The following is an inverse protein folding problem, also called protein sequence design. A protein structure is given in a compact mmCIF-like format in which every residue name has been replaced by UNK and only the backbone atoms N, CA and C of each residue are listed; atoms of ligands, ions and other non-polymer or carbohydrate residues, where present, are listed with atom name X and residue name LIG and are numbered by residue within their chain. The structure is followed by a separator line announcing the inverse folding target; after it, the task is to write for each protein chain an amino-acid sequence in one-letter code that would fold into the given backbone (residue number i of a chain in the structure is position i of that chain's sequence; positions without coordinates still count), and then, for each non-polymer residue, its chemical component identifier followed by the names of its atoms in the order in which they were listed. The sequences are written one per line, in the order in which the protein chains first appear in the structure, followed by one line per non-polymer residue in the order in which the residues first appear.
data_IF_388487370745
#
_entry.id   IF_388487370745
#
_cell.length_a   1.000
_cell.length_b   1.000
_cell.length_c   1.000
_cell.angle_alpha   90.00
_cell.angle_beta   90.00
_cell.angle_gamma   90.00
#
_symmetry.space_group_name_H-M   'P 1'
#
loop_
_entity.id
_entity.type
_entity.pdbx_description
1 polymer ?
#
# COMPACT_ATOMS: atom_id res chain seq x y z
N UNK A 1 5.31 -6.99 -4.07
CA UNK A 1 5.12 -7.69 -2.80
C UNK A 1 3.81 -7.85 -3.49
N UNK A 2 3.40 -8.93 -3.25
CA UNK A 2 1.79 -9.53 -3.54
C UNK A 2 1.57 -10.25 -2.13
N UNK A 3 0.36 -10.26 -1.38
CA UNK A 3 -0.48 -10.43 -0.27
C UNK A 3 -1.59 -11.29 -0.66
N UNK A 4 -2.11 -12.08 0.14
CA UNK A 4 -3.22 -13.05 -0.10
C UNK A 4 -4.02 -13.70 0.78
N UNK A 5 -5.15 -14.11 1.00
CA UNK A 5 -5.63 -15.49 1.53
C UNK A 5 -5.38 -15.37 3.17
N UNK A 6 -6.05 -14.00 3.89
CA UNK A 6 -5.48 -13.95 5.33
C UNK A 6 -4.50 -13.41 6.35
N UNK A 7 -3.31 -12.77 4.77
CA UNK A 7 -2.04 -12.56 5.28
C UNK A 7 -2.04 -11.43 6.52
N UNK A 8 -1.75 -11.67 7.59
CA UNK A 8 -1.59 -11.06 9.35
C UNK A 8 0.10 -11.05 9.51
N UNK A 9 1.34 -10.99 8.47
CA UNK A 9 2.17 -10.45 8.99
C UNK A 9 2.71 -9.32 9.20
N UNK A 10 3.80 -9.02 9.47
CA UNK A 10 4.90 -8.28 9.54
C UNK A 10 5.45 -7.41 8.30
N UNK A 11 6.20 -6.63 7.70
CA UNK A 11 6.99 -6.12 6.69
C UNK A 11 8.08 -5.00 7.41
N UNK A 12 9.30 -4.96 7.52
CA UNK A 12 10.20 -3.99 7.77
C UNK A 12 11.11 -3.83 7.10
N UNK A 13 11.35 -2.39 6.70
CA UNK A 13 12.41 -2.07 6.17
C UNK A 13 12.44 -2.92 4.33
N UNK A 14 11.23 -2.33 3.56
CA UNK A 14 10.77 -2.62 2.67
C UNK A 14 11.27 -1.33 1.25
N UNK A 15 11.99 -2.06 0.52
CA UNK A 15 12.48 -1.10 -0.71
C UNK A 15 12.31 -1.81 -1.79
N UNK A 16 11.43 -0.97 -2.64
CA UNK A 16 10.99 -1.40 -3.75
C UNK A 16 10.97 -0.43 -4.75
N UNK A 17 11.85 -0.80 -6.01
CA UNK A 17 12.40 -0.51 -6.85
C UNK A 17 11.82 -0.59 -8.47
N UNK A 18 11.00 0.16 -9.06
CA UNK A 18 10.50 -0.20 -10.19
C UNK A 18 11.12 -0.28 -11.75
N UNK A 19 10.67 -1.00 -12.48
CA UNK A 19 11.58 -0.88 -13.74
C UNK A 19 9.93 -0.98 -14.66
N UNK A 20 10.37 -1.12 -16.44
CA UNK A 20 9.81 -0.41 -17.15
C UNK A 20 8.57 -1.77 -17.76
N UNK A 21 8.47 -2.88 -16.88
CA UNK A 21 7.52 -3.89 -16.82
C UNK A 21 7.12 -4.29 -15.93
N UNK A 22 7.09 -3.36 -14.31
CA UNK A 22 6.29 -3.63 -13.28
C UNK A 22 5.27 -2.45 -13.28
N UNK A 23 4.05 -3.28 -12.69
CA UNK A 23 2.84 -2.85 -12.46
C UNK A 23 2.39 -1.98 -11.39
N UNK A 24 2.77 -2.74 -9.94
CA UNK A 24 2.70 -1.60 -8.73
C UNK A 24 3.49 -2.45 -7.64
N UNK A 25 3.79 -1.69 -7.62
CA UNK A 25 4.39 -1.94 -6.05
C UNK A 25 4.16 -2.90 -4.58
N UNK A 26 3.21 -2.55 -4.45
CA UNK A 26 2.80 -3.49 -3.64
C UNK A 26 1.00 -3.60 -4.17
N UNK A 27 0.06 -5.15 -4.20
CA UNK A 27 -0.97 -5.87 -4.31
C UNK A 27 -1.25 -6.28 -3.65
N UNK A 28 -2.29 -5.68 -2.69
CA UNK A 28 -2.79 -6.71 -1.28
C UNK A 28 -4.16 -6.87 -1.52
N UNK A 29 -4.61 -8.03 -1.18
CA UNK A 29 -5.50 -9.06 -1.11
C UNK A 29 -6.15 -9.55 -0.01
N UNK A 30 -7.68 -9.02 0.81
CA UNK A 30 -8.14 -9.78 1.71
C UNK A 30 -7.94 -11.37 1.85
N UNK A 31 -9.33 -11.61 1.06
CA UNK A 31 -9.46 -12.78 0.46
C UNK A 31 -10.22 -12.99 -0.84
N UNK A 32 -9.12 -13.66 -1.91
CA UNK A 32 -9.73 -13.78 -3.45
C UNK A 32 -9.86 -14.96 -3.89
N UNK A 33 -9.85 -15.96 -2.92
CA UNK A 33 -10.44 -17.76 -3.48
C UNK A 33 -11.35 -17.86 -3.37
N UNK A 34 -12.53 -16.79 -2.86
CA UNK A 34 -13.84 -16.94 -2.49
C UNK A 34 -14.32 -15.52 -3.13
N UNK A 35 -14.03 -15.15 -4.32
CA UNK A 35 -14.47 -14.01 -5.16
C UNK A 35 -16.08 -14.19 -5.30
N UNK A 36 -16.18 -13.45 -3.59
CA UNK A 36 -18.20 -13.20 -3.76
C UNK A 36 -18.45 -13.39 -2.75
N UNK A 37 -18.16 -13.62 -1.98
CA UNK A 37 -17.71 -14.37 -0.35
C UNK A 37 -16.61 -13.42 0.46
N UNK A 38 -15.76 -12.44 -0.02
CA UNK A 38 -14.89 -11.98 0.62
C UNK A 38 -16.01 -11.10 2.16
N UNK A 39 -16.42 -11.83 2.45
CA UNK A 39 -17.53 -11.03 3.78
C UNK A 39 -17.08 -12.05 5.09
N UNK A 40 -15.69 -12.97 5.28
CA UNK A 40 -15.46 -13.93 6.03
C UNK A 40 -14.45 -13.17 7.31
N UNK A 41 -14.97 -12.59 7.81
CA UNK A 41 -13.71 -11.95 8.63
C UNK A 41 -12.35 -12.56 9.10
N UNK A 42 -12.53 -13.92 8.93
CA UNK A 42 -11.53 -14.55 9.46
C UNK A 42 -10.12 -14.84 8.72
N UNK A 43 -10.29 -14.66 7.20
CA UNK A 43 -9.14 -14.87 6.10
C UNK A 43 -9.50 -13.36 5.46
N UNK A 44 -9.56 -12.69 5.75
CA UNK A 44 -9.36 -11.03 5.55
C UNK A 44 -7.58 -10.62 6.03
N UNK A 45 -6.93 -10.50 5.04
CA UNK A 45 -5.43 -9.98 5.51
C UNK A 45 -5.43 -8.26 5.97
N UNK A 46 -4.85 -8.62 6.72
CA UNK A 46 -4.10 -7.40 7.22
C UNK A 46 -2.60 -7.66 8.15
N UNK A 47 -1.88 -7.09 6.92
CA UNK A 47 -0.67 -6.91 7.43
C UNK A 47 -0.23 -5.71 7.91
N UNK A 48 0.89 -5.59 8.58
CA UNK A 48 1.74 -4.41 8.71
C UNK A 48 3.13 -3.97 8.77
N UNK A 49 3.00 -3.09 7.59
CA UNK A 49 4.44 -2.91 6.92
C UNK A 49 4.95 -1.64 7.35
N UNK A 50 6.29 -1.69 7.96
CA UNK A 50 6.72 -0.34 8.77
C UNK A 50 8.47 0.07 7.95
N UNK A 51 8.62 1.16 7.23
CA UNK A 51 9.61 1.88 6.35
C UNK A 51 9.81 0.98 5.30
N UNK A 52 8.62 1.47 4.81
CA UNK A 52 8.67 1.39 3.05
C UNK A 52 8.86 2.03 2.13
N UNK A 53 9.55 1.75 1.28
CA UNK A 53 9.84 2.70 0.29
C UNK A 53 9.76 2.28 -1.17
N UNK A 54 8.89 2.95 -2.03
CA UNK A 54 8.62 2.63 -3.27
C UNK A 54 8.78 3.80 -4.31
N UNK A 55 9.92 2.93 -5.41
CA UNK A 55 9.76 3.85 -6.60
C UNK A 55 9.64 3.89 -7.59
N UNK A 56 9.07 4.57 -8.55
CA UNK A 56 8.54 4.50 -9.42
C UNK A 56 8.99 4.91 -11.14
N UNK A 57 8.61 5.13 -12.01
CA UNK A 57 9.15 5.32 -13.07
C UNK A 57 8.32 6.90 -13.28
N UNK A 58 7.75 7.22 -12.69
CA UNK A 58 7.64 9.04 -12.74
C UNK A 58 6.00 9.08 -12.90
N UNK A 59 5.15 9.87 -12.43
CA UNK A 59 3.96 10.36 -12.47
C UNK A 59 2.93 10.20 -13.39
N UNK A 60 3.62 10.66 -14.86
CA UNK A 60 3.63 9.91 -16.18
C UNK A 60 3.24 8.60 -16.55
N UNK A 61 3.67 7.71 -16.01
CA UNK A 61 3.81 6.27 -16.33
C UNK A 61 1.77 6.13 -15.16
N UNK A 62 1.17 5.27 -15.75
CA UNK A 62 -0.53 5.32 -15.58
C UNK A 62 -0.13 4.03 -14.34
N UNK A 63 0.50 3.79 -13.39
CA UNK A 63 0.99 3.03 -12.15
C UNK A 63 0.32 3.13 -10.69
N UNK A 64 0.10 2.46 -10.05
CA UNK A 64 0.07 2.48 -8.71
C UNK A 64 0.86 2.26 -7.67
N UNK A 65 1.27 2.76 -6.95
CA UNK A 65 1.92 2.53 -6.12
C UNK A 65 1.91 1.27 -5.32
N UNK A 66 0.70 1.34 -4.89
CA UNK A 66 0.16 0.08 -3.50
C UNK A 66 -1.72 0.06 -3.93
N UNK A 67 -1.76 -1.31 -4.60
CA UNK A 67 -3.27 -1.18 -4.45
C UNK A 67 -4.22 -2.30 -3.53
N UNK A 68 -4.96 -1.80 -2.92
CA UNK A 68 -5.73 -2.95 -1.68
C UNK A 68 -7.01 -3.75 -2.32
N UNK A 69 -7.37 -4.32 -2.86
CA UNK A 69 -8.86 -4.62 -3.06
C UNK A 69 -9.10 -6.05 -2.14
N UNK A 70 -9.97 -6.82 -2.68
CA UNK A 70 -10.48 -8.14 -1.79
C UNK A 70 -10.66 -7.98 -0.57
N UNK A 71 -11.40 -7.25 -0.11
CA UNK A 71 -11.49 -6.98 1.45
C UNK A 71 -10.29 -6.76 2.74
N UNK A 72 -8.93 -6.59 1.83
CA UNK A 72 -7.76 -6.69 3.06
C UNK A 72 -7.91 -5.14 3.78
N UNK A 73 -7.30 -5.34 4.53
CA UNK A 73 -7.09 -4.69 5.90
C UNK A 73 -5.27 -3.88 5.58
N UNK A 74 -4.96 -3.17 5.76
CA UNK A 74 -3.22 -3.38 6.24
C UNK A 74 -2.97 -1.74 7.03
N UNK A 75 -1.94 -1.68 7.90
CA UNK A 75 -1.54 -0.91 8.45
C UNK A 75 0.24 -0.50 7.90
N UNK A 76 0.24 0.51 7.46
CA UNK A 76 1.63 1.04 6.73
C UNK A 76 1.85 2.34 8.15
N UNK A 77 3.30 2.26 8.21
CA UNK A 77 4.10 3.35 8.81
C UNK A 77 5.32 3.77 8.33
N UNK A 78 5.72 5.25 8.65
CA UNK A 78 6.94 5.42 7.72
C UNK A 78 6.91 5.24 6.26
N UNK A 79 6.07 5.59 5.67
CA UNK A 79 6.41 5.50 3.77
C UNK A 79 6.79 6.47 3.13
N UNK A 80 7.32 6.21 2.00
CA UNK A 80 8.10 6.78 1.07
C UNK A 80 7.68 6.07 -0.34
N UNK A 81 6.52 6.99 -0.94
CA UNK A 81 6.24 7.18 -2.59
C UNK A 81 6.38 7.66 -3.36
N UNK A 82 7.14 7.29 -4.69
CA UNK A 82 8.12 8.15 -5.23
C UNK A 82 7.81 8.06 -6.59
N UNK A 83 7.04 8.71 -7.88
CA UNK A 83 7.12 8.49 -9.30
C UNK A 83 5.97 7.52 -9.55
N UNK A 84 4.50 7.57 -9.20
CA UNK A 84 2.88 7.14 -9.39
C UNK A 84 2.03 8.06 -10.08
N UNK A 85 1.30 7.29 -10.81
CA UNK A 85 -0.08 8.08 -10.84
C UNK A 85 -0.63 7.63 -9.96
N UNK A 86 -0.78 7.02 -8.91
CA UNK A 86 -1.57 6.71 -8.08
C UNK A 86 -0.56 6.45 -6.64
N UNK A 87 -0.84 7.02 -5.15
CA UNK A 87 -0.09 6.30 -4.34
C UNK A 87 -1.01 5.48 -3.62
N UNK A 88 -2.26 4.96 -3.31
CA UNK A 88 -2.75 4.00 -2.94
C UNK A 88 -4.15 4.17 -4.18
N UNK A 89 -4.04 3.00 -4.41
CA UNK A 89 -5.83 2.23 -5.36
C UNK A 89 -6.13 1.46 -4.56
N UNK A 90 -7.71 2.11 -3.64
CA UNK A 90 -8.79 1.26 -3.36
C UNK A 90 -9.69 0.48 -3.95
N UNK A 91 -10.13 -0.25 -3.77
CA UNK A 91 -10.89 -1.17 -4.51
C UNK A 91 -11.91 -2.10 -4.05
N UNK A 92 -13.12 -2.31 -4.41
CA UNK A 92 -14.37 -2.81 -3.76
C UNK A 92 -15.10 -2.45 -2.29
N UNK A 93 -15.64 -2.53 -1.83
CA UNK A 93 -16.99 -2.44 -0.92
C UNK A 93 -16.36 -3.12 0.05
N UNK A 94 -15.78 -4.19 0.36
CA UNK A 94 -15.03 -4.55 1.81
C UNK A 94 -14.23 -4.25 2.29
N UNK A 95 -13.41 -3.67 1.36
CA UNK A 95 -12.19 -3.15 1.65
C UNK A 95 -12.57 -1.56 2.20
N UNK A 96 -13.17 -0.94 1.67
CA UNK A 96 -13.88 0.06 1.76
C UNK A 96 -14.62 0.42 3.43
N UNK A 97 -15.21 -0.83 3.69
CA UNK A 97 -15.66 -1.27 5.10
C UNK A 97 -14.43 -1.22 5.70
N UNK A 98 -13.46 -1.54 5.51
CA UNK A 98 -12.43 -1.90 6.33
C UNK A 98 -11.88 -0.33 6.66
N UNK A 99 -11.14 0.23 5.89
CA UNK A 99 -11.19 1.68 5.64
C UNK A 99 -12.22 2.40 7.05
N UNK A 100 -13.60 2.20 6.76
CA UNK A 100 -14.75 3.10 7.40
C UNK A 100 -14.34 2.31 9.23
N UNK A 101 -13.86 1.16 9.18
CA UNK A 101 -13.93 0.70 10.88
C UNK A 101 -12.49 1.27 11.29
N UNK A 102 -11.27 1.81 10.34
CA UNK A 102 -10.03 2.05 10.95
C UNK A 102 -9.00 0.89 10.98
N UNK A 103 -9.55 -0.05 9.87
CA UNK A 103 -8.61 -1.41 9.88
C UNK A 103 -7.78 -1.15 8.94
N UNK A 104 -7.87 -0.03 7.88
CA UNK A 104 -6.74 0.43 7.16
C UNK A 104 -6.14 1.61 7.11
N UNK A 105 -5.16 1.88 7.98
CA UNK A 105 -4.37 2.85 7.95
C UNK A 105 -2.40 3.19 7.49
N UNK A 106 -3.06 4.78 7.28
CA UNK A 106 -1.03 5.29 6.68
C UNK A 106 -0.45 6.26 7.76
N UNK A 107 0.47 6.06 8.47
CA UNK A 107 1.08 7.28 9.02
C UNK A 107 2.09 7.14 9.25
N UNK A 108 2.69 8.73 8.46
CA UNK A 108 3.95 9.58 8.19
C UNK A 108 4.36 8.98 7.19
N UNK A 109 3.79 9.34 6.04
CA UNK A 109 3.88 9.13 4.79
C UNK A 109 4.54 11.09 3.92
N UNK A 110 5.32 10.27 2.89
CA UNK A 110 5.92 11.15 1.82
C UNK A 110 5.53 10.87 0.98
N UNK A 111 4.98 11.64 -0.69
CA UNK A 111 4.42 11.82 -1.58
C UNK A 111 5.38 12.13 -2.30
N UNK A 112 6.53 11.54 -3.46
CA UNK A 112 6.65 12.94 -4.13
C UNK A 112 7.10 12.23 -5.72
N UNK A 113 6.08 13.05 -6.72
CA UNK A 113 5.94 13.00 -8.21
C UNK A 113 5.00 11.87 -8.00
N UNK A 114 3.78 12.45 -7.63
CA UNK A 114 2.24 11.53 -7.02
C UNK A 114 1.54 12.68 -7.77
N UNK A 115 0.64 11.94 -8.54
CA UNK A 115 -0.53 12.76 -9.26
C UNK A 115 -1.83 12.85 -8.14
N UNK A 116 -2.12 11.20 -7.85
CA UNK A 116 -3.41 11.32 -7.12
C UNK A 116 -2.60 10.60 -5.67
N UNK A 117 -2.96 10.78 -4.70
CA UNK A 117 -2.27 10.54 -3.88
C UNK A 117 -3.48 8.74 -2.90
N UNK A 118 -4.32 9.35 -3.11
CA UNK A 118 -5.31 8.63 -2.71
C UNK A 118 -6.63 8.18 -3.69
N UNK A 119 -6.89 6.91 -4.50
CA UNK A 119 -7.60 6.67 -5.61
C UNK A 119 -9.01 5.68 -4.07
N UNK A 120 -10.77 6.13 -4.19
CA UNK A 120 -11.31 5.58 -3.66
C UNK A 120 -12.17 4.94 -4.75
N UNK A 121 -12.20 3.63 -5.34
CA UNK A 121 -12.80 2.66 -6.24
C UNK A 121 -13.78 1.56 -5.21
N UNK A 122 -14.45 2.04 -3.88
CA UNK A 122 -14.70 0.90 -2.76
C UNK A 122 -15.88 1.39 -2.94
N UNK A 123 -16.72 2.74 -3.71
CA UNK A 123 -18.21 2.94 -3.31
C UNK A 123 -18.16 3.06 -2.31
N UNK A 124 -17.66 3.42 -0.96
CA UNK A 124 -17.86 4.09 0.74
C UNK A 124 -17.47 5.30 0.04
N UNK A 125 -18.07 6.23 1.19
CA UNK A 125 -17.51 7.86 1.44
C UNK A 125 -16.72 7.67 2.17
N UNK A 126 -15.25 8.35 2.07
CA UNK A 126 -14.80 8.96 3.45
C UNK A 126 -13.71 9.75 2.74
N UNK A 127 -12.87 10.33 3.50
CA UNK A 127 -12.08 11.44 3.17
C UNK A 127 -10.46 10.50 2.55
N UNK A 128 -9.63 11.41 2.20
CA UNK A 128 -7.77 10.89 2.50
C UNK A 128 -7.16 10.98 4.19
N UNK A 129 -7.95 11.88 4.87
CA UNK A 129 -7.36 11.70 6.36
C UNK A 129 -8.02 10.91 7.52
N UNK A 130 -9.41 10.68 6.74
CA UNK A 130 -9.69 8.97 7.18
C UNK A 130 -8.71 7.90 7.40
N UNK A 131 -7.66 8.00 6.25
CA UNK A 131 -6.91 6.76 5.63
C UNK A 131 -5.52 7.22 5.98
N UNK A 132 -5.08 8.31 5.87
CA UNK A 132 -3.47 9.11 5.81
C UNK A 132 -3.60 10.26 6.96
N UNK A 133 -2.34 9.79 7.55
CA UNK A 133 -1.68 11.15 8.45
C UNK A 133 -0.18 10.98 8.10
N UNK A 134 0.14 12.13 9.20
CA UNK A 134 1.34 12.66 9.04
C UNK A 134 2.21 12.90 7.87
N UNK A 135 1.61 13.40 6.24
CA UNK A 135 2.07 13.92 5.30
C UNK A 135 3.08 14.72 5.48
N UNK A 136 4.22 13.96 4.70
CA UNK A 136 5.33 14.97 4.87
C UNK A 136 6.22 14.23 5.85
N UNK A 137 6.19 13.70 6.72
CA UNK A 137 6.82 13.23 7.62
C UNK A 137 7.46 11.95 7.18
N UNK A 138 7.01 10.92 6.23
CA UNK A 138 7.51 9.42 5.93
C UNK A 138 8.94 9.97 5.08
N UNK A 139 9.83 8.94 5.97
CA UNK A 139 11.30 8.64 5.12
C UNK A 139 11.59 7.70 4.68
N UNK A 140 10.59 6.27 4.94
CA UNK A 140 10.45 5.13 4.12
C UNK A 140 12.04 4.25 5.08
N UNK A 141 12.25 3.17 3.95
CA UNK A 141 12.91 2.42 4.43
C UNK A 141 14.88 3.11 4.07
N UNK A 142 15.69 3.52 4.62
CA UNK A 142 16.74 3.72 4.20
C UNK A 142 17.74 2.57 3.73
N UNK A 143 17.31 2.08 2.55
CA UNK A 143 18.32 1.54 1.64
C UNK A 143 19.56 1.67 1.96
N UNK A 144 20.26 2.51 1.73
CA UNK A 144 21.65 2.59 1.46
C UNK A 144 22.36 2.22 3.32
N UNK A 145 21.63 2.67 4.14
CA UNK A 145 22.01 2.21 5.53
C UNK A 145 21.75 0.53 5.94
N UNK A 146 20.72 -0.16 5.36
CA UNK A 146 20.55 -1.63 5.70
C UNK A 146 21.15 -2.31 4.87
N UNK A 147 21.30 -1.93 3.33
CA UNK A 147 21.84 -3.09 2.67
C UNK A 147 23.52 -2.98 2.63
N UNK A 148 23.99 -2.10 3.63
CA UNK A 148 25.81 -2.26 3.28
C UNK A 148 26.06 -3.22 3.95
N UNK A 149 26.82 -3.96 2.95
CA UNK A 149 27.82 -4.97 3.18
C UNK A 149 27.38 -6.77 3.00
N UNK A 150 25.57 -6.44 2.21
CA UNK A 150 25.28 -8.19 2.01
C UNK A 150 24.52 -7.68 0.82
N UNK A 151 24.68 -6.96 0.36
CA UNK A 151 23.93 -7.31 -1.16
C UNK A 151 25.06 -6.35 -1.86
N UNK A 152 25.02 -6.45 -3.67
CA UNK A 152 25.73 -6.30 -4.61
C UNK A 152 25.29 -5.08 -5.09
N UNK A 153 25.83 -4.33 -5.12
CA UNK A 153 25.64 -2.95 -6.11
C UNK A 153 25.76 -3.28 -7.71
#
# INVERSE_FOLDING_TARGET
VDWTEGYTGSLTNVYIEHRQSHDKGIEGDGFNTDIGNNSDPVFWSAPTITNLTINGLGSSNQNEAIRLRAGTRATFNNVLLEGFAEGFDLDDTETGIGVLNGETSVTDITFNDITLTLKNDTGATFNEADVISGIGNGTGADYNSWNSGWTRN
#
